data_IF_079741533878
#
_entry.id   IF_079741533878
#
_cell.length_a   1.000
_cell.length_b   1.000
_cell.length_c   1.000
_cell.angle_alpha   90.00
_cell.angle_beta   90.00
_cell.angle_gamma   90.00
#
_symmetry.space_group_name_H-M   'P 1'
#
loop_
_entity.id
_entity.type
_entity.pdbx_description
1 polymer ?
#
# COMPACT_ATOMS: atom_id res chain seq x y z
N UNK A 1 0.93 -1.87 14.84
CA UNK A 1 0.54 -1.68 13.75
C UNK A 1 -1.05 -1.72 13.57
N UNK A 2 -1.80 -0.85 13.68
CA UNK A 2 -3.24 -1.04 13.53
C UNK A 2 -4.00 -0.85 11.88
N UNK A 3 -4.45 -1.81 11.50
CA UNK A 3 -5.11 -1.70 10.13
C UNK A 3 -6.80 -0.91 10.54
N UNK A 4 -6.83 0.17 9.74
CA UNK A 4 -8.32 0.66 9.63
C UNK A 4 -8.83 0.05 8.01
N UNK A 5 -10.00 -0.64 8.16
CA UNK A 5 -10.83 -0.44 6.81
C UNK A 5 -12.12 0.09 6.69
N UNK A 6 -12.60 1.01 5.75
CA UNK A 6 -14.10 0.97 5.83
C UNK A 6 -14.64 0.73 4.00
N UNK A 7 -15.62 0.25 3.92
CA UNK A 7 -16.54 -0.10 2.73
C UNK A 7 -15.95 -0.05 1.27
N UNK A 8 -14.89 0.59 1.10
CA UNK A 8 -14.09 0.26 0.21
C UNK A 8 -12.83 -0.29 0.53
N UNK A 9 -12.04 -1.21 -0.13
CA UNK A 9 -10.43 -2.02 0.14
C UNK A 9 -9.52 -0.72 0.03
N UNK A 10 -9.69 0.33 1.24
CA UNK A 10 -8.74 1.22 1.68
C UNK A 10 -8.43 0.73 3.35
N UNK A 11 -6.85 0.41 3.20
CA UNK A 11 -6.43 0.12 4.07
C UNK A 11 -5.27 1.03 4.40
N UNK A 12 -5.53 1.70 5.96
CA UNK A 12 -4.40 2.45 6.16
C UNK A 12 -3.61 2.14 7.12
N UNK A 13 -2.49 2.15 7.66
CA UNK A 13 -1.53 1.48 8.44
C UNK A 13 -0.58 2.63 9.20
N UNK A 14 -0.95 2.74 10.34
CA UNK A 14 -0.14 3.68 11.44
C UNK A 14 1.60 3.26 11.67
N UNK A 15 2.22 3.71 11.15
CA UNK A 15 3.69 3.47 11.23
C UNK A 15 4.34 4.66 11.97
N UNK A 16 5.42 4.39 13.17
CA UNK A 16 5.95 5.06 14.05
C UNK A 16 7.51 5.32 13.64
N UNK A 17 7.74 6.49 13.58
CA UNK A 17 9.43 6.08 13.21
C UNK A 17 10.48 6.18 14.66
N UNK A 18 11.32 5.70 14.32
CA UNK A 18 12.84 6.11 16.08
C UNK A 18 12.47 7.49 16.34
N UNK A 19 12.53 8.47 15.55
CA UNK A 19 12.59 9.75 15.76
C UNK A 19 11.09 10.37 16.44
N UNK A 20 10.43 9.48 16.94
CA UNK A 20 9.25 9.84 17.74
C UNK A 20 7.92 10.22 16.92
N UNK A 21 7.92 10.28 15.01
CA UNK A 21 7.09 10.81 14.63
C UNK A 21 6.34 9.75 13.99
N UNK A 22 4.68 9.79 13.55
CA UNK A 22 3.62 9.40 13.19
C UNK A 22 3.53 9.24 11.88
N UNK A 23 3.20 8.62 11.18
CA UNK A 23 2.85 8.39 9.37
C UNK A 23 1.92 7.81 9.68
N UNK A 24 0.81 8.21 8.62
CA UNK A 24 -0.10 7.60 8.27
C UNK A 24 -0.07 7.17 6.67
N UNK A 25 -0.21 5.95 6.34
CA UNK A 25 0.47 5.69 5.07
C UNK A 25 -0.98 4.70 4.50
N UNK A 26 -1.29 4.63 3.25
CA UNK A 26 -1.86 4.25 2.82
C UNK A 26 -1.34 3.07 2.06
N UNK A 27 -2.25 2.06 2.27
CA UNK A 27 -1.60 0.93 1.61
C UNK A 27 -2.09 0.98 0.19
N UNK A 28 -1.25 0.46 -0.63
CA UNK A 28 -1.91 0.60 -2.38
C UNK A 28 -1.97 -0.64 -2.86
N UNK A 29 -1.33 -1.91 -2.52
CA UNK A 29 -1.69 -3.16 -2.28
C UNK A 29 -1.15 -3.96 -1.52
N UNK A 30 -1.71 -5.15 -1.28
CA UNK A 30 -0.83 -6.50 -0.54
C UNK A 30 -0.19 -7.01 -1.64
N UNK A 31 1.08 -7.92 -1.04
CA UNK A 31 2.00 -8.73 -1.99
C UNK A 31 2.29 -10.13 -0.92
N UNK A 32 2.21 -11.42 -1.68
CA UNK A 32 3.03 -12.19 -0.93
C UNK A 32 4.37 -12.60 -1.21
N UNK A 33 4.91 -11.98 -2.05
CA UNK A 33 5.96 -11.88 -2.68
C UNK A 33 6.42 -10.23 -2.64
N UNK A 34 7.70 -10.10 -1.67
CA UNK A 34 8.96 -8.95 -1.72
C UNK A 34 9.31 -8.79 -3.04
N UNK A 35 9.93 -9.30 -4.04
CA UNK A 35 10.23 -9.03 -5.33
C UNK A 35 8.91 -8.42 -6.05
N UNK A 36 7.57 -9.01 -5.78
CA UNK A 36 6.89 -8.01 -6.74
C UNK A 36 6.36 -6.95 -6.08
N UNK A 37 6.01 -6.78 -4.81
CA UNK A 37 6.25 -5.21 -4.39
C UNK A 37 7.13 -4.37 -5.05
N UNK A 38 8.79 -4.90 -4.57
CA UNK A 38 9.76 -4.16 -4.80
C UNK A 38 9.96 -3.56 -6.69
N UNK A 39 9.60 -4.46 -7.48
CA UNK A 39 9.32 -4.24 -8.81
C UNK A 39 8.31 -3.11 -9.33
N UNK A 40 6.95 -3.19 -8.45
CA UNK A 40 6.14 -2.34 -8.47
C UNK A 40 6.37 -1.19 -8.11
N UNK A 41 6.86 -1.00 -6.67
CA UNK A 41 7.39 0.43 -5.80
C UNK A 41 8.64 0.82 -7.15
N UNK A 42 9.47 0.32 -7.58
CA UNK A 42 10.45 1.08 -8.88
C UNK A 42 9.51 1.59 -9.85
N UNK A 43 8.49 0.98 -10.66
CA UNK A 43 7.51 1.38 -11.58
C UNK A 43 6.33 2.80 -11.02
N UNK A 44 6.20 2.64 -10.03
CA UNK A 44 5.62 3.60 -9.08
C UNK A 44 6.46 5.23 -9.28
N UNK A 45 7.31 4.81 -8.62
CA UNK A 45 8.65 6.03 -8.67
C UNK A 45 8.83 6.27 -10.11
N UNK A 46 8.96 5.66 -11.04
CA UNK A 46 9.68 6.02 -12.60
C UNK A 46 7.90 6.41 -13.65
N UNK A 47 7.00 6.32 -12.41
CA UNK A 47 5.54 6.82 -13.64
C UNK A 47 5.42 5.90 -14.03
N UNK A 48 5.72 4.54 -14.72
CA UNK A 48 5.15 3.65 -15.71
C UNK A 48 3.75 3.04 -15.12
N UNK A 49 3.49 3.01 -13.75
CA UNK A 49 1.97 2.90 -12.88
C UNK A 49 1.87 3.84 -12.04
N UNK A 50 0.58 4.03 -12.02
CA UNK A 50 -0.59 5.50 -10.77
C UNK A 50 -0.66 4.15 -9.90
N UNK A 51 -0.55 5.41 -8.84
CA UNK A 51 -1.26 4.85 -7.59
C UNK A 51 -2.99 4.25 -7.63
N UNK A 52 -3.96 4.57 -8.45
CA UNK A 52 -5.02 3.81 -9.18
C UNK A 52 -4.86 3.01 -9.53
N UNK A 53 -3.75 2.18 -10.13
CA UNK A 53 -3.73 0.75 -10.79
C UNK A 53 -3.22 0.03 -9.75
N UNK A 54 -2.31 -0.09 -9.17
CA UNK A 54 -2.43 -0.64 -7.90
C UNK A 54 -3.64 -0.78 -6.81
N UNK A 55 -4.46 0.21 -6.43
CA UNK A 55 -5.37 0.04 -5.82
C UNK A 55 -6.92 -0.54 -6.38
N UNK A 56 -7.02 -0.48 -7.74
CA UNK A 56 -7.62 -1.19 -8.48
C UNK A 56 -7.50 -2.78 -8.22
N UNK A 57 -6.18 -2.98 -8.22
CA UNK A 57 -5.44 -4.39 -7.87
C UNK A 57 -5.36 -4.78 -6.76
N UNK A 58 -5.54 -3.95 -5.72
CA UNK A 58 -6.24 -4.37 -4.61
C UNK A 58 -7.31 -4.81 -4.64
N UNK A 59 -8.41 -4.06 -4.92
CA UNK A 59 -9.99 -3.79 -4.71
C UNK A 59 -9.94 -4.99 -5.28
N UNK A 60 -9.52 -6.03 -5.89
CA UNK A 60 -9.72 -7.28 -6.48
C UNK A 60 -9.41 -8.78 -5.60
N UNK A 61 -8.71 -8.09 -4.74
CA UNK A 61 -8.22 -9.63 -4.14
C UNK A 61 -9.02 -9.89 -2.72
N UNK A 62 -9.25 -10.97 -2.66
CA UNK A 62 -9.70 -11.86 -1.55
C UNK A 62 -9.96 -11.38 -0.25
N UNK A 63 -10.64 -10.86 0.63
CA UNK A 63 -10.29 -11.09 2.18
C UNK A 63 -9.33 -12.37 2.60
#
# INVERSE_FOLDING_TARGET
MEIISKGLKKCYIMHSTTTGKYMICKVLNEYDNEKEADDDMVKLLTHEISEKDLLKEFSKKPY
#
